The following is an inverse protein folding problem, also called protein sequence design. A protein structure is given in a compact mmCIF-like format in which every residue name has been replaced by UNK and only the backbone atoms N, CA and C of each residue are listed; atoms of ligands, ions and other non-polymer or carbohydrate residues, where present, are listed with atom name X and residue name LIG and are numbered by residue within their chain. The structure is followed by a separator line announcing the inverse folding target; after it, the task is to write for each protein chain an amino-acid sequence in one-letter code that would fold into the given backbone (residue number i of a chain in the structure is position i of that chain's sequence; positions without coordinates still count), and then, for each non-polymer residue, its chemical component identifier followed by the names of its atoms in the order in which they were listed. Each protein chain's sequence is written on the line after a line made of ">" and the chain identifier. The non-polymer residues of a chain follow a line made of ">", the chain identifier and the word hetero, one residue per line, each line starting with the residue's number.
data_IF_885360176443
#
_entry.id   IF_885360176443
#
_cell.length_a   1.000
_cell.length_b   1.000
_cell.length_c   1.000
_cell.angle_alpha   90.00
_cell.angle_beta   90.00
_cell.angle_gamma   90.00
#
_symmetry.space_group_name_H-M   'P 1'
#
loop_
_entity.id
_entity.type
_entity.pdbx_description
1 polymer ?
#
# COMPACT_ATOMS: atom_id res chain seq x y z
N UNK A 1 -26.75 11.70 12.75
CA UNK A 1 -25.09 10.76 13.33
C UNK A 1 -25.96 9.61 12.33
N UNK A 2 -26.08 8.97 11.29
CA UNK A 2 -26.57 7.75 11.14
C UNK A 2 -25.13 6.59 10.99
N UNK A 3 -25.64 5.54 11.99
CA UNK A 3 -25.11 4.48 11.65
C UNK A 3 -25.07 3.38 10.85
N UNK A 4 -24.56 3.53 9.72
CA UNK A 4 -24.49 2.27 8.62
C UNK A 4 -23.99 0.92 8.80
N UNK A 5 -25.01 -0.18 9.14
CA UNK A 5 -24.59 -1.68 9.62
C UNK A 5 -23.64 -1.92 8.05
N UNK A 6 -23.00 -1.37 8.23
CA UNK A 6 -21.57 -1.73 6.99
C UNK A 6 -21.21 -3.64 7.60
N UNK A 7 -21.64 -4.79 7.09
CA UNK A 7 -21.53 -5.63 7.56
C UNK A 7 -20.22 -6.19 7.91
N UNK A 8 -20.19 -7.48 9.15
CA UNK A 8 -19.24 -7.88 9.53
C UNK A 8 -18.08 -8.42 8.44
N UNK A 9 -18.06 -8.25 7.70
CA UNK A 9 -17.53 -8.76 5.87
C UNK A 9 -16.30 -7.65 5.50
N UNK A 10 -16.66 -6.31 6.11
CA UNK A 10 -15.85 -5.19 5.66
C UNK A 10 -14.44 -4.83 6.39
N UNK A 11 -13.55 -5.50 5.74
CA UNK A 11 -12.05 -5.07 6.31
C UNK A 11 -11.00 -3.90 5.74
N UNK A 12 -10.54 -3.06 6.41
CA UNK A 12 -10.01 -1.93 5.85
C UNK A 12 -8.47 -2.48 5.53
N UNK A 13 -7.72 -2.57 4.83
CA UNK A 13 -6.20 -3.07 4.38
C UNK A 13 -5.13 -1.86 4.72
N UNK A 14 -5.59 -0.99 4.63
CA UNK A 14 -4.61 0.37 4.98
C UNK A 14 -3.75 0.39 5.99
N UNK A 15 -2.34 -0.20 5.93
CA UNK A 15 -1.21 0.00 6.84
C UNK A 15 -1.06 0.89 7.23
N UNK A 16 -1.85 2.39 7.15
CA UNK A 16 -1.71 3.69 7.41
C UNK A 16 -2.79 4.66 7.33
N UNK A 17 -3.92 4.53 8.67
CA UNK A 17 -5.34 5.23 8.58
C UNK A 17 -4.57 6.57 7.72
N UNK A 18 -5.71 6.60 6.39
CA UNK A 18 -5.32 7.81 6.03
C UNK A 18 -5.76 9.01 6.90
N UNK A 19 -6.53 9.34 7.82
CA UNK A 19 -6.69 10.23 8.98
C UNK A 19 -5.53 10.50 9.91
N UNK A 20 -4.17 9.56 9.97
CA UNK A 20 -3.03 9.95 10.67
C UNK A 20 -2.39 10.70 9.26
N UNK A 21 -2.14 10.39 7.99
CA UNK A 21 -1.58 11.11 6.78
C UNK A 21 -2.22 12.31 6.76
N UNK A 22 -3.23 12.74 6.54
CA UNK A 22 -4.35 13.51 6.23
C UNK A 22 -3.78 14.74 5.93
N UNK A 23 -3.12 15.22 7.65
CA UNK A 23 -2.81 16.34 8.03
C UNK A 23 -1.56 16.81 7.46
N UNK A 24 -0.81 16.07 7.10
CA UNK A 24 0.77 16.17 6.51
C UNK A 24 0.14 16.27 5.18
N UNK A 25 -0.05 15.45 4.39
CA UNK A 25 -0.74 15.61 3.12
C UNK A 25 -1.29 16.72 2.90
N UNK A 26 -2.17 17.49 3.52
CA UNK A 26 -2.76 18.72 3.69
C UNK A 26 -2.03 19.91 3.45
N UNK A 27 -1.12 19.61 4.98
CA UNK A 27 -0.25 20.90 4.36
C UNK A 27 0.87 20.86 3.28
N UNK A 28 1.61 19.47 2.75
CA UNK A 28 2.40 19.68 1.51
C UNK A 28 1.05 19.89 0.53
N UNK A 29 0.00 19.79 0.38
CA UNK A 29 -1.10 20.42 -0.99
C UNK A 29 -1.08 22.00 -0.79
N UNK A 30 -1.66 22.49 0.62
CA UNK A 30 -1.49 23.98 1.03
C UNK A 30 0.03 24.50 0.89
N UNK A 31 1.38 24.09 1.09
CA UNK A 31 2.36 24.27 0.62
C UNK A 31 2.82 24.54 -0.98
N UNK A 32 2.49 23.44 -1.40
CA UNK A 32 2.59 23.82 -3.37
C UNK A 32 1.55 24.78 -3.58
N UNK A 33 0.59 24.79 -3.64
CA UNK A 33 -0.45 25.49 -3.79
C UNK A 33 0.22 26.99 -3.50
N UNK A 34 0.47 27.67 -2.21
CA UNK A 34 1.20 28.86 -2.36
C UNK A 34 2.54 29.38 -2.61
N UNK A 35 3.36 27.77 -2.80
CA UNK A 35 4.35 28.24 -3.90
C UNK A 35 4.21 28.48 -5.38
N UNK A 36 2.87 28.08 -6.19
CA UNK A 36 2.80 27.99 -7.11
C UNK A 36 2.09 29.36 -7.88
N UNK A 37 1.00 30.07 -6.28
CA UNK A 37 0.91 31.47 -6.61
C UNK A 37 1.99 32.73 -6.32
N UNK A 38 2.81 32.13 -5.54
CA UNK A 38 3.83 33.01 -5.55
C UNK A 38 4.60 33.19 -6.74
N UNK A 39 5.30 32.16 -7.26
CA UNK A 39 5.52 32.27 -8.63
C UNK A 39 4.52 32.65 -9.54
N UNK A 40 3.91 32.50 -9.16
CA UNK A 40 3.01 33.38 -10.75
C UNK A 40 2.75 34.49 -10.47
N UNK A 41 2.52 35.27 -9.11
CA UNK A 41 2.95 36.65 -8.60
C UNK A 41 4.25 36.85 -8.94
N UNK A 42 5.58 36.54 -8.93
CA UNK A 42 6.76 36.73 -9.67
C UNK A 42 6.65 37.08 -10.60
N UNK A 43 6.37 35.84 -11.55
CA UNK A 43 6.40 35.49 -12.88
C UNK A 43 5.61 36.62 -13.82
N UNK A 44 4.31 37.66 -13.37
CA UNK A 44 3.39 38.33 -13.84
C UNK A 44 4.37 39.53 -13.39
N UNK A 45 5.23 40.34 -13.12
CA UNK A 45 6.03 41.10 -13.30
C UNK A 45 6.71 41.04 -14.61
N UNK A 46 7.03 40.30 -14.85
CA UNK A 46 7.98 40.33 -16.36
C UNK A 46 7.64 39.13 -17.34
N UNK A 47 6.77 38.68 -17.43
CA UNK A 47 5.77 38.00 -18.28
C UNK A 47 4.32 38.06 -18.27
N UNK A 48 3.86 37.90 -19.30
CA UNK A 48 2.28 37.79 -20.00
C UNK A 48 1.62 37.47 -18.64
N UNK A 49 0.50 37.84 -17.97
CA UNK A 49 -0.41 37.21 -17.22
C UNK A 49 -0.46 35.65 -16.95
N UNK A 50 -1.21 35.72 -18.39
CA UNK A 50 -1.69 33.98 -18.74
C UNK A 50 -0.11 33.18 -18.85
N UNK A 51 1.00 34.18 -18.84
CA UNK A 51 1.98 32.40 -19.03
C UNK A 51 2.41 32.73 -17.79
N UNK A 52 2.51 33.35 -16.98
CA UNK A 52 2.81 33.46 -15.28
C UNK A 52 1.95 32.66 -14.71
N UNK A 53 0.47 32.25 -14.80
CA UNK A 53 -0.46 31.67 -14.37
C UNK A 53 -0.12 30.28 -14.84
N UNK A 54 -0.08 30.43 -15.84
CA UNK A 54 0.13 28.63 -16.55
C UNK A 54 1.22 28.03 -15.68
N UNK A 55 2.69 28.35 -15.37
CA UNK A 55 3.96 28.39 -14.79
C UNK A 55 3.32 27.84 -12.94
N UNK A 56 2.81 28.57 -12.38
CA UNK A 56 2.11 28.73 -10.85
C UNK A 56 1.04 27.47 -11.12
N UNK A 57 0.09 27.06 -12.20
CA UNK A 57 -0.38 26.20 -12.36
C UNK A 57 0.76 24.78 -12.82
N UNK A 58 1.15 24.81 -13.44
CA UNK A 58 2.35 23.50 -13.41
C UNK A 58 2.91 23.23 -12.44
N UNK A 59 3.23 23.71 -11.82
CA UNK A 59 4.25 24.00 -10.50
C UNK A 59 3.24 22.94 -8.87
N UNK A 60 1.65 23.90 -8.44
CA UNK A 60 0.99 23.78 -7.98
C UNK A 60 0.13 22.59 -8.12
N UNK A 61 0.14 21.93 -9.21
CA UNK A 61 -1.04 20.92 -9.93
C UNK A 61 -0.77 19.71 -9.59
N UNK A 62 1.17 19.47 -9.85
CA UNK A 62 1.32 17.85 -9.80
C UNK A 62 1.39 17.41 -7.97
N UNK A 63 1.75 18.61 -7.05
CA UNK A 63 1.95 18.41 -6.08
C UNK A 63 1.02 18.27 -5.36
N UNK A 64 -0.01 19.26 -5.32
CA UNK A 64 -1.56 19.47 -4.76
C UNK A 64 -2.14 18.17 -4.95
N UNK A 65 -2.59 17.97 -6.42
CA UNK A 65 -3.06 16.51 -7.05
C UNK A 65 -2.64 15.37 -6.22
N UNK A 66 -1.07 15.10 -6.41
CA UNK A 66 -0.34 13.72 -5.69
C UNK A 66 -1.17 13.31 -4.21
N UNK A 67 -0.73 14.67 -3.44
CA UNK A 67 -1.27 14.68 -2.15
C UNK A 67 -2.83 14.42 -1.79
N UNK A 68 -4.04 14.57 -2.81
CA UNK A 68 -5.42 14.89 -2.89
C UNK A 68 -5.93 13.31 -3.35
N UNK A 69 -4.72 12.39 -3.96
CA UNK A 69 -4.91 11.58 -4.89
C UNK A 69 -4.49 10.64 -3.58
N UNK A 70 -3.50 10.77 -2.90
CA UNK A 70 -2.86 9.99 -1.69
C UNK A 70 -4.43 9.77 -0.61
N UNK A 71 -4.56 10.93 -0.62
CA UNK A 71 -5.97 11.16 0.68
C UNK A 71 -7.07 10.42 0.58
N UNK A 72 -7.81 10.13 -1.24
CA UNK A 72 -8.90 9.48 -1.28
C UNK A 72 -8.30 7.80 -1.63
N UNK A 73 -7.23 7.35 -1.24
CA UNK A 73 -7.06 6.38 -2.00
C UNK A 73 -7.45 5.38 -0.66
N UNK A 74 -8.16 4.09 -0.19
CA UNK A 74 -8.54 3.43 0.32
C UNK A 74 -8.47 2.00 -0.31
N UNK A 75 -8.24 1.03 0.58
CA UNK A 75 -7.94 0.06 0.13
C UNK A 75 -8.98 -1.24 0.88
N UNK A 76 -9.99 -1.79 0.89
CA UNK A 76 -10.62 -2.64 1.53
C UNK A 76 -10.71 -4.21 0.98
N UNK A 77 -11.33 -5.30 1.91
CA UNK A 77 -11.87 -6.43 1.28
C UNK A 77 -13.07 -6.25 1.73
N UNK A 78 -14.42 -6.87 1.07
CA UNK A 78 -15.42 -7.01 1.41
C UNK A 78 -15.31 -8.85 0.80
N UNK A 79 -15.64 -9.86 1.89
CA UNK A 79 -15.96 -11.43 2.04
C UNK A 79 -14.31 -11.30 1.07
N UNK A 80 -14.48 -12.25 0.07
CA UNK A 80 -13.32 -12.73 -1.30
C UNK A 80 -12.96 -11.28 -2.24
N UNK A 81 -13.71 -10.27 -2.01
CA UNK A 81 -13.45 -9.18 -3.27
C UNK A 81 -12.68 -7.88 -2.87
N UNK A 82 -11.72 -7.83 -3.13
CA UNK A 82 -10.69 -6.58 -2.67
C UNK A 82 -11.15 -5.57 -3.80
N UNK A 83 -11.21 -4.51 -2.74
CA UNK A 83 -11.40 -3.18 -3.86
C UNK A 83 -10.37 -1.55 -3.48
N UNK A 84 -9.78 -1.52 -4.25
CA UNK A 84 -8.83 -0.39 -4.25
C UNK A 84 -9.28 0.82 -5.28
N UNK A 85 -9.75 1.73 -4.24
CA UNK A 85 -10.39 3.32 -4.61
C UNK A 85 -8.82 4.06 -4.56
N UNK A 86 -8.58 4.36 -6.07
CA UNK A 86 -7.64 5.00 -6.65
C UNK A 86 -7.59 6.60 -6.77
N UNK A 87 -7.69 7.15 -7.44
CA UNK A 87 -7.73 8.97 -7.62
C UNK A 87 -9.41 9.33 -7.93
N UNK A 88 -9.80 8.70 -9.39
CA UNK A 88 -10.83 8.87 -9.28
C UNK A 88 -12.49 7.34 -10.14
N UNK A 89 -11.43 6.32 -10.00
CA UNK A 89 -11.64 4.97 -10.03
C UNK A 89 -11.81 4.21 -8.91
N UNK A 90 -12.77 3.87 -8.81
CA UNK A 90 -12.94 1.59 -7.70
C UNK A 90 -12.78 0.71 -8.42
N UNK A 91 -11.62 0.37 -8.26
CA UNK A 91 -11.42 -1.00 -9.15
C UNK A 91 -11.61 -2.49 -8.24
N UNK A 92 -12.33 -3.33 -8.44
CA UNK A 92 -12.93 -4.12 -7.74
C UNK A 92 -11.88 -5.53 -8.66
N UNK A 93 -11.41 -6.22 -7.71
CA UNK A 93 -10.18 -7.49 -7.99
C UNK A 93 -10.79 -8.67 -7.04
N UNK A 94 -11.44 -9.87 -7.62
CA UNK A 94 -12.27 -11.12 -6.76
C UNK A 94 -10.86 -12.08 -6.87
N UNK A 95 -10.73 -12.46 -5.49
CA UNK A 95 -9.58 -13.14 -5.48
C UNK A 95 -9.78 -14.79 -5.86
N UNK A 96 -10.80 -15.48 -5.88
CA UNK A 96 -11.11 -16.78 -6.24
C UNK A 96 -10.25 -16.84 -7.34
N UNK A 97 -10.74 -15.61 -8.64
CA UNK A 97 -10.21 -15.21 -9.71
C UNK A 97 -8.45 -15.22 -10.18
N UNK A 98 -7.73 -15.32 -9.24
CA UNK A 98 -6.77 -14.52 -9.08
C UNK A 98 -5.59 -15.54 -10.45
N UNK A 99 -4.92 -15.08 -11.19
CA UNK A 99 -4.15 -15.30 -12.01
C UNK A 99 -2.33 -15.30 -11.79
N UNK A 100 -2.35 -13.84 -10.88
CA UNK A 100 -0.81 -13.45 -10.05
C UNK A 100 -1.14 -13.49 -8.91
N UNK A 101 0.01 -13.87 -8.00
CA UNK A 101 -0.13 -13.39 -6.45
C UNK A 101 1.20 -13.43 -6.17
N UNK A 102 1.77 -11.78 -6.32
CA UNK A 102 3.57 -11.76 -5.86
C UNK A 102 3.38 -11.08 -4.91
N UNK A 103 5.32 -11.55 -3.94
CA UNK A 103 5.41 -10.55 -3.03
C UNK A 103 6.66 -10.24 -3.80
N UNK A 104 6.26 -8.27 -3.19
CA UNK A 104 7.00 -7.79 -3.59
C UNK A 104 7.90 -6.73 -2.73
N UNK A 105 9.10 -6.64 -2.38
CA UNK A 105 9.93 -6.32 -1.11
C UNK A 105 10.67 -4.92 -1.68
N UNK A 106 10.50 -4.00 -1.53
CA UNK A 106 11.37 -2.52 -1.71
C UNK A 106 12.27 -2.27 -0.60
N UNK A 107 13.31 -2.17 -0.55
CA UNK A 107 14.74 -2.31 0.34
C UNK A 107 14.95 -0.57 -0.16
N UNK A 108 14.67 0.43 0.71
CA UNK A 108 15.30 1.77 0.89
C UNK A 108 15.10 2.91 2.44
N UNK A 109 14.83 3.94 2.45
CA UNK A 109 15.40 4.27 3.84
C UNK A 109 14.09 3.81 4.48
N UNK A 110 12.68 3.27 4.26
CA UNK A 110 11.82 2.39 4.98
C UNK A 110 11.38 1.50 3.82
N UNK A 111 11.49 0.17 4.59
CA UNK A 111 12.01 -0.94 3.81
C UNK A 111 10.37 -1.49 3.51
N UNK A 112 9.86 -1.83 2.25
CA UNK A 112 8.40 -1.91 2.61
C UNK A 112 7.84 -3.13 1.64
N UNK A 113 7.11 -4.30 2.29
CA UNK A 113 6.43 -5.47 1.47
C UNK A 113 5.05 -5.10 1.14
N UNK A 114 5.07 -5.78 -0.26
CA UNK A 114 3.68 -5.26 -0.59
C UNK A 114 3.29 -6.97 -1.55
N UNK A 115 2.17 -7.09 -1.63
CA UNK A 115 1.30 -8.39 -1.70
C UNK A 115 0.83 -7.37 -3.20
N UNK A 116 1.31 -7.94 -4.27
CA UNK A 116 0.82 -7.78 -6.27
C UNK A 116 -0.32 -8.48 -6.30
N UNK A 117 -1.93 -8.45 -6.72
CA UNK A 117 -2.50 -9.27 -6.75
C UNK A 117 -2.92 -9.41 -8.17
N UNK A 118 -3.07 -9.99 -9.45
CA UNK A 118 -3.99 -9.96 -11.02
C UNK A 118 -5.51 -11.01 -11.08
N UNK A 119 -5.69 -10.34 -11.26
CA UNK A 119 -7.48 -11.44 -11.84
C UNK A 119 -7.38 -11.55 -13.30
N UNK A 120 -6.51 -11.10 -13.68
CA UNK A 120 -6.71 -10.71 -15.80
C UNK A 120 -7.13 -9.64 -16.08
N UNK A 121 -7.93 -8.99 -15.22
CA UNK A 121 -8.45 -7.49 -15.90
C UNK A 121 -7.91 -6.38 -15.01
N UNK A 122 -7.66 -6.55 -13.66
CA UNK A 122 -7.32 -5.61 -12.42
C UNK A 122 -5.95 -6.12 -11.61
N UNK A 123 -5.22 -5.41 -11.56
CA UNK A 123 -3.77 -5.43 -10.74
C UNK A 123 -4.19 -4.55 -9.55
N UNK A 124 -4.03 -5.00 -8.32
CA UNK A 124 -4.15 -4.26 -7.10
C UNK A 124 -2.47 -4.53 -6.28
N UNK A 125 -2.31 -3.69 -5.63
CA UNK A 125 -1.42 -4.03 -4.72
C UNK A 125 -1.75 -3.37 -3.02
N UNK A 126 -1.30 -4.63 -2.45
CA UNK A 126 -1.86 -4.43 -0.99
C UNK A 126 -0.49 -4.06 0.04
N UNK A 127 -0.29 -3.58 0.59
CA UNK A 127 0.89 -3.21 1.28
C UNK A 127 0.50 -4.26 2.55
N UNK A 128 1.55 -4.73 3.29
CA UNK A 128 1.64 -5.67 4.17
C UNK A 128 2.98 -5.24 5.35
N UNK A 129 3.70 -4.63 5.32
CA UNK A 129 4.56 -3.96 6.46
C UNK A 129 5.46 -2.85 5.92
N UNK A 130 5.73 -1.87 6.70
CA UNK A 130 6.92 -1.14 6.45
C UNK A 130 7.18 -1.08 7.15
N UNK A 131 8.93 -0.89 7.39
CA UNK A 131 9.86 -1.45 8.57
C UNK A 131 10.87 -0.37 8.43
N UNK A 132 11.66 -0.12 9.57
CA UNK A 132 12.19 0.99 10.14
C UNK A 132 13.46 0.48 10.76
N UNK A 133 15.25 0.79 10.54
CA UNK A 133 15.88 0.59 11.71
C UNK A 133 15.17 0.52 13.12
N UNK A 134 15.25 -0.95 13.75
CA UNK A 134 14.77 -0.81 15.13
C UNK A 134 13.11 -0.48 15.14
N UNK A 135 12.23 -1.16 14.20
CA UNK A 135 11.00 -0.96 14.36
C UNK A 135 9.98 -0.79 13.27
N UNK A 136 8.80 -1.76 13.00
CA UNK A 136 7.77 -1.64 11.56
C UNK A 136 6.35 -1.41 12.31
N UNK A 137 5.59 -0.95 11.30
CA UNK A 137 4.23 -0.85 11.22
C UNK A 137 3.62 -2.09 10.02
N UNK A 138 3.40 -3.13 10.75
CA UNK A 138 2.30 -4.40 9.76
C UNK A 138 0.36 -3.89 9.65
N UNK A 139 0.29 -4.92 8.56
CA UNK A 139 -0.82 -4.83 8.73
C UNK A 139 -1.75 -5.01 9.85
N UNK A 140 -2.97 -4.71 10.59
CA UNK A 140 -3.71 -4.80 11.54
C UNK A 140 -3.94 -6.42 11.90
N UNK A 141 -3.72 -7.28 12.65
CA UNK A 141 -4.40 -8.59 13.02
C UNK A 141 -5.85 -9.28 12.17
N UNK A 142 -6.48 -8.20 12.72
CA UNK A 142 -8.36 -8.47 11.18
C UNK A 142 -7.88 -8.37 9.84
N UNK A 143 -7.37 -7.68 9.45
CA UNK A 143 -6.96 -7.57 7.99
C UNK A 143 -6.27 -8.41 7.41
N UNK A 144 -4.86 -8.85 8.28
CA UNK A 144 -3.70 -10.01 7.95
C UNK A 144 -4.88 -11.48 7.77
N UNK A 145 -5.29 -11.02 8.92
CA UNK A 145 -6.25 -12.94 8.54
C UNK A 145 -7.58 -12.82 7.99
N UNK A 146 -8.01 -12.20 7.36
CA UNK A 146 -9.04 -11.51 6.31
C UNK A 146 -8.39 -11.89 5.56
N UNK A 147 -7.11 -11.04 4.79
CA UNK A 147 -6.35 -11.18 3.57
C UNK A 147 -6.12 -12.82 3.28
N UNK A 148 -5.85 -13.49 4.40
CA UNK A 148 -5.24 -15.00 4.72
C UNK A 148 -6.68 -15.29 4.21
N UNK A 149 -7.50 -15.31 4.71
CA UNK A 149 -8.78 -16.24 4.37
C UNK A 149 -9.52 -16.27 3.29
N UNK A 150 -9.39 -14.65 2.68
CA UNK A 150 -9.69 -14.87 1.61
C UNK A 150 -8.53 -15.29 0.36
N UNK A 151 -7.13 -15.21 0.39
CA UNK A 151 -6.54 -15.78 -0.21
C UNK A 151 -6.58 -17.69 -0.74
N UNK A 152 -6.61 -17.90 0.65
CA UNK A 152 -7.38 -19.35 0.95
C UNK A 152 -8.48 -20.13 0.08
N UNK A 153 -9.26 -18.69 -0.75
CA UNK A 153 -10.49 -19.38 -1.60
C UNK A 153 -10.03 -19.34 -2.98
N UNK A 154 -8.48 -18.88 -3.56
CA UNK A 154 -8.17 -19.19 -4.69
C UNK A 154 -7.15 -20.34 -4.79
N UNK A 155 -8.12 -20.49 -6.19
CA UNK A 155 -6.75 -21.95 -6.65
C UNK A 155 -5.54 -21.89 -7.17
N UNK A 156 -5.53 -20.57 -6.71
CA UNK A 156 -3.65 -20.57 -7.13
C UNK A 156 -2.65 -21.02 -6.08
N UNK A 157 -1.66 -21.91 -6.35
CA UNK A 157 -0.57 -22.33 -5.52
C UNK A 157 0.06 -21.04 -4.89
N UNK A 158 0.65 -19.94 -5.69
CA UNK A 158 1.11 -18.83 -4.74
C UNK A 158 0.67 -18.36 -4.04
N UNK A 159 -1.18 -18.20 -4.42
CA UNK A 159 -1.89 -17.60 -3.32
C UNK A 159 -1.90 -18.33 -1.85
N UNK A 160 -2.04 -19.57 -2.12
CA UNK A 160 -1.93 -20.38 -0.98
C UNK A 160 -0.71 -20.32 -0.13
N UNK A 161 0.90 -20.35 -0.76
CA UNK A 161 1.85 -20.38 -0.02
C UNK A 161 1.98 -18.78 0.48
N UNK A 162 1.10 -17.47 0.06
CA UNK A 162 1.67 -16.32 0.45
C UNK A 162 0.51 -16.34 2.04
N UNK A 163 -1.07 -17.20 1.65
CA UNK A 163 -1.71 -17.40 2.77
C UNK A 163 -1.09 -18.05 4.12
N UNK A 164 -0.62 -19.05 3.58
CA UNK A 164 0.30 -19.71 4.61
C UNK A 164 1.39 -18.77 5.46
N UNK A 165 2.42 -17.75 4.92
CA UNK A 165 3.44 -16.75 5.60
C UNK A 165 2.31 -15.84 5.86
N UNK A 166 1.20 -15.48 5.64
CA UNK A 166 0.83 -14.57 6.65
C UNK A 166 -0.19 -15.26 8.08
N UNK A 167 -0.81 -16.61 8.17
CA UNK A 167 -1.00 -17.05 8.90
C UNK A 167 0.39 -17.49 10.24
N UNK A 168 1.15 -17.67 9.32
CA UNK A 168 2.67 -17.50 10.35
C UNK A 168 2.96 -16.06 11.09
N UNK A 169 2.86 -15.00 10.34
CA UNK A 169 3.34 -13.87 10.71
C UNK A 169 2.23 -13.53 11.86
N UNK A 170 0.81 -13.59 11.40
CA UNK A 170 -0.03 -13.97 12.64
C UNK A 170 0.17 -14.70 14.01
N UNK A 171 0.84 -15.91 13.57
CA UNK A 171 1.67 -16.94 14.82
C UNK A 171 2.31 -16.68 15.89
N UNK A 172 3.22 -15.41 15.02
CA UNK A 172 4.50 -15.03 15.20
C UNK A 172 4.16 -13.68 16.34
N UNK A 173 3.31 -12.87 15.39
CA UNK A 173 2.78 -11.67 16.36
C UNK A 173 1.89 -11.77 17.70
N UNK A 174 1.23 -13.01 17.66
CA UNK A 174 0.25 -13.71 18.89
C UNK A 174 1.24 -14.45 19.73
N UNK A 175 2.67 -14.55 20.00
CA UNK A 175 3.92 -15.20 20.63
C UNK A 175 4.47 -14.05 21.02
N UNK A 176 3.75 -12.68 20.56
CA UNK A 176 4.91 -10.96 21.20
C UNK A 176 6.20 -12.16 19.89
N UNK A 177 6.55 -12.62 19.25
CA UNK A 177 7.58 -12.61 18.76
C UNK A 177 8.74 -11.63 18.37
N UNK A 178 9.69 -11.47 18.22
CA UNK A 178 10.67 -10.47 17.36
C UNK A 178 10.79 -9.73 16.51
N UNK A 179 11.53 -9.56 16.05
CA UNK A 179 11.10 -8.96 14.52
C UNK A 179 11.86 -10.13 13.87
N UNK A 180 13.10 -10.62 14.05
CA UNK A 180 13.88 -11.42 13.02
C UNK A 180 12.90 -12.91 13.21
N UNK A 181 12.08 -13.15 13.99
CA UNK A 181 11.26 -14.30 13.74
C UNK A 181 10.01 -14.11 13.22
N UNK A 182 9.53 -12.76 12.84
CA UNK A 182 8.33 -12.52 12.24
C UNK A 182 9.05 -12.76 10.36
N UNK A 183 7.64 -13.79 9.95
CA UNK A 183 8.11 -14.10 8.22
C UNK A 183 8.09 -12.74 7.02
N UNK A 184 7.15 -12.02 7.61
CA UNK A 184 7.60 -10.19 6.29
C UNK A 184 8.82 -10.19 7.10
N UNK A 185 9.54 -9.32 8.22
CA UNK A 185 10.76 -9.02 8.52
C UNK A 185 11.67 -10.04 7.56
N UNK A 186 11.51 -11.22 7.74
CA UNK A 186 12.42 -12.13 7.01
C UNK A 186 12.71 -12.16 5.73
N UNK A 187 11.90 -11.91 4.91
CA UNK A 187 11.73 -11.51 3.59
C UNK A 187 12.77 -10.66 3.06
N UNK A 188 12.67 -8.90 4.20
CA UNK A 188 13.37 -8.06 3.81
C UNK A 188 14.92 -8.28 3.97
N UNK A 189 15.19 -9.24 5.32
CA UNK A 189 16.58 -9.65 4.94
C UNK A 189 16.77 -10.71 4.10
N UNK A 190 16.03 -11.65 3.59
CA UNK A 190 16.24 -12.31 2.61
C UNK A 190 16.75 -11.51 1.07
N UNK A 191 15.72 -10.54 0.66
CA UNK A 191 16.27 -9.56 -0.62
C UNK A 191 17.49 -8.62 0.07
N UNK A 192 17.85 -8.44 0.52
CA UNK A 192 19.02 -7.81 1.29
C UNK A 192 19.90 -8.69 1.41
N UNK A 193 20.27 -9.57 2.03
CA UNK A 193 21.37 -10.60 1.90
C UNK A 193 21.28 -10.72 0.13
N UNK A 194 20.61 -11.35 -0.46
CA UNK A 194 20.84 -11.28 -2.15
C UNK A 194 21.12 -10.30 -2.70
N UNK A 195 21.20 -9.19 -2.54
CA UNK A 195 21.78 -8.19 -3.33
C UNK A 195 20.55 -7.29 -3.69
N UNK A 196 19.37 -7.95 -4.09
CA UNK A 196 18.29 -7.33 -5.07
C UNK A 196 17.88 -6.31 -4.75
N UNK A 197 18.33 -5.18 -4.60
CA UNK A 197 17.90 -3.91 -3.86
C UNK A 197 18.15 -2.98 -5.32
N UNK A 198 17.01 -1.91 -5.12
CA UNK A 198 15.80 -1.57 -4.25
C UNK A 198 14.64 -2.17 -4.27
N UNK A 199 14.37 -3.31 -5.40
CA UNK A 199 13.26 -3.43 -5.55
C UNK A 199 13.13 -5.27 -5.99
N UNK A 200 12.62 -5.99 -5.64
CA UNK A 200 12.69 -7.80 -5.89
C UNK A 200 11.11 -8.09 -5.30
N UNK A 201 11.11 -9.10 -6.70
CA UNK A 201 10.06 -9.73 -6.49
C UNK A 201 10.21 -11.01 -5.66
N UNK A 202 9.59 -12.12 -4.90
CA UNK A 202 10.25 -12.83 -4.23
C UNK A 202 9.27 -14.15 -5.53
N UNK A 203 10.01 -15.20 -5.46
CA UNK A 203 10.05 -16.58 -5.90
C UNK A 203 9.04 -17.10 -5.19
N UNK A 204 8.21 -18.02 -5.87
CA UNK A 204 7.62 -19.47 -5.03
C UNK A 204 8.02 -19.71 -4.10
N UNK A 205 9.01 -20.37 -4.16
CA UNK A 205 10.20 -20.79 -3.71
C UNK A 205 10.67 -20.25 -2.22
N UNK A 206 10.62 -19.43 -2.42
CA UNK A 206 11.15 -17.97 -1.22
C UNK A 206 10.16 -17.60 -0.35
N UNK A 207 8.83 -17.49 -1.27
CA UNK A 207 7.58 -17.48 -0.17
C UNK A 207 7.10 -18.37 0.73
N UNK A 208 7.52 -19.79 0.03
CA UNK A 208 6.87 -20.81 0.86
C UNK A 208 8.16 -21.31 1.93
N UNK A 209 9.38 -20.63 1.86
CA UNK A 209 10.62 -20.86 2.89
C UNK A 209 10.38 -19.93 3.73
N UNK A 210 9.58 -19.10 3.31
CA UNK A 210 8.88 -18.15 4.88
C UNK A 210 8.11 -18.39 6.02
N UNK A 211 7.27 -19.81 5.61
CA UNK A 211 6.54 -20.32 6.88
C UNK A 211 6.97 -21.40 6.93
N UNK A 212 8.17 -21.53 7.09
CA UNK A 212 9.25 -22.58 7.94
C UNK A 212 10.03 -22.23 9.15
#
# INVERSE_FOLDING_TARGET
>A
MPADGRGADHVDLDLVPAELIAPRLRKVAVGAVVVGVLLAVIASFFLPVAVAVVLGVVVAVPAAGSAWVGLRRRLWLDGTTLHARGAVRTRALDVPTLVSAEVQVRTARIDQISLRLYDGRTRVSIPLALYTQGGGRELPILSLRALADALWTSELVPAAAVASVLVDQLKAEARDAGLNERPLYRAIELVREAGRTPMATLTDREVAGLSS
#
